data_IF_299022526325
#
_entry.id   IF_299022526325
#
_cell.length_a   1.000
_cell.length_b   1.000
_cell.length_c   1.000
_cell.angle_alpha   90.00
_cell.angle_beta   90.00
_cell.angle_gamma   90.00
#
_symmetry.space_group_name_H-M   'P 1'
#
loop_
_entity.id
_entity.type
_entity.pdbx_description
1 polymer ?
#
# COMPACT_ATOMS: atom_id res chain seq x y z
N UNK A 1 -26.92 -10.53 -9.60
CA UNK A 1 -25.99 -11.61 -8.40
C UNK A 1 -25.07 -10.41 -8.11
N UNK A 2 -24.74 -9.51 -7.07
CA UNK A 2 -23.84 -8.89 -6.90
C UNK A 2 -22.39 -8.72 -5.89
N UNK A 3 -21.80 -9.40 -6.15
CA UNK A 3 -20.36 -8.84 -5.82
C UNK A 3 -20.16 -9.41 -4.59
N UNK A 4 -20.58 -10.92 -3.87
CA UNK A 4 -20.31 -11.08 -2.37
C UNK A 4 -18.56 -11.08 -2.35
N UNK A 5 -18.29 -11.44 -3.57
CA UNK A 5 -16.40 -11.63 -3.22
C UNK A 5 -15.97 -10.19 -3.20
N UNK A 6 -16.09 -9.13 -3.94
CA UNK A 6 -16.06 -7.95 -3.20
C UNK A 6 -16.40 -7.12 -2.39
N UNK A 7 -17.44 -7.59 -1.33
CA UNK A 7 -17.49 -7.40 -0.12
C UNK A 7 -16.90 -7.60 0.59
N UNK A 8 -16.16 -9.15 0.80
CA UNK A 8 -15.46 -9.87 1.36
C UNK A 8 -14.09 -9.10 0.91
N UNK A 9 -13.81 -8.86 0.70
CA UNK A 9 -12.30 -8.55 -0.16
C UNK A 9 -12.37 -7.12 0.31
N UNK A 10 -13.19 -6.34 0.45
CA UNK A 10 -13.34 -4.46 1.38
C UNK A 10 -13.60 -4.58 2.42
N UNK A 11 -14.00 -5.66 2.87
CA UNK A 11 -14.28 -5.85 4.60
C UNK A 11 -12.39 -6.64 5.05
N UNK A 12 -12.07 -7.70 4.79
CA UNK A 12 -10.47 -8.00 4.73
C UNK A 12 -9.30 -6.52 4.71
N UNK A 13 -10.01 -5.80 3.38
CA UNK A 13 -9.29 -4.40 3.20
C UNK A 13 -8.74 -3.31 4.44
N UNK A 14 -10.24 -3.16 4.75
CA UNK A 14 -9.89 -2.36 5.80
C UNK A 14 -9.87 -2.79 7.11
N UNK A 15 -9.72 -3.93 7.51
CA UNK A 15 -9.05 -4.74 8.86
C UNK A 15 -7.43 -4.08 8.62
N UNK A 16 -7.01 -4.53 7.34
CA UNK A 16 -5.44 -4.21 7.17
C UNK A 16 -5.11 -3.00 7.06
N UNK A 17 -6.17 -1.95 6.51
CA UNK A 17 -6.20 -0.92 6.39
C UNK A 17 -6.15 0.02 7.77
N UNK A 18 -7.42 0.07 8.66
CA UNK A 18 -7.01 -0.30 9.82
C UNK A 18 -6.43 -0.44 11.17
N UNK A 19 -5.54 -1.38 10.81
CA UNK A 19 -4.53 -1.65 11.62
C UNK A 19 -3.19 -1.04 11.12
N UNK A 20 -3.05 -1.05 10.07
CA UNK A 20 -1.65 -0.01 9.18
C UNK A 20 -1.77 1.75 10.18
N UNK A 21 -3.21 2.07 10.06
CA UNK A 21 -3.27 3.17 10.54
C UNK A 21 -3.06 3.13 12.27
N UNK A 22 -3.35 2.24 13.05
CA UNK A 22 -2.73 2.40 14.64
C UNK A 22 -1.92 1.69 14.50
N UNK A 23 -0.69 0.82 14.08
CA UNK A 23 0.58 0.41 14.62
C UNK A 23 1.22 0.06 13.32
N UNK A 24 2.00 1.39 13.10
CA UNK A 24 3.01 2.31 12.90
C UNK A 24 4.19 1.34 12.33
N UNK A 25 4.38 -0.04 13.34
CA UNK A 25 5.33 -1.09 12.99
C UNK A 25 4.72 -2.32 11.78
N UNK A 26 3.69 -2.19 12.16
CA UNK A 26 2.54 -3.18 10.94
C UNK A 26 2.52 -2.41 9.81
N UNK A 27 2.62 -0.71 9.52
CA UNK A 27 2.29 -0.10 8.73
C UNK A 27 4.07 -0.08 7.70
N UNK A 28 5.16 0.00 8.58
CA UNK A 28 6.05 -0.36 7.46
C UNK A 28 6.20 -1.84 7.18
N UNK A 29 6.50 -2.72 8.00
CA UNK A 29 5.96 -3.96 7.47
C UNK A 29 5.05 -4.32 6.38
N UNK A 30 3.69 -3.68 6.65
CA UNK A 30 2.92 -3.90 4.93
C UNK A 30 3.29 -2.94 3.75
N UNK A 31 4.42 -1.55 4.39
CA UNK A 31 4.97 -1.15 3.18
C UNK A 31 5.89 -2.04 2.10
N UNK A 32 6.92 -2.42 3.07
CA UNK A 32 7.96 -3.47 2.73
C UNK A 32 7.28 -4.76 1.91
N UNK A 33 6.17 -5.38 2.50
CA UNK A 33 5.85 -6.86 1.57
C UNK A 33 4.64 -6.50 1.88
N UNK A 34 3.60 -5.72 0.80
CA UNK A 34 2.21 -5.64 0.84
C UNK A 34 1.22 -7.08 1.05
N UNK A 35 2.30 -8.03 -0.36
CA UNK A 35 1.04 -8.96 -0.59
C UNK A 35 1.25 -10.13 0.63
N UNK A 36 2.68 -10.11 1.32
CA UNK A 36 2.55 -10.82 2.38
C UNK A 36 1.80 -10.78 3.48
N UNK A 37 1.70 -9.39 4.13
CA UNK A 37 0.89 -8.79 4.91
C UNK A 37 -0.51 -9.09 4.95
N UNK A 38 -1.42 -8.78 3.49
CA UNK A 38 -2.32 -8.92 3.23
C UNK A 38 -2.75 -10.35 2.93
N UNK A 39 -2.16 -11.46 2.79
CA UNK A 39 -2.39 -12.73 3.04
C UNK A 39 -2.48 -13.10 4.36
N UNK A 40 -1.80 -13.11 5.27
CA UNK A 40 -2.50 -12.87 6.94
C UNK A 40 -3.60 -12.70 7.32
N UNK A 41 -4.52 -11.77 6.45
CA UNK A 41 -5.70 -11.46 6.30
C UNK A 41 -6.77 -11.91 5.12
N UNK A 42 -6.13 -13.07 4.82
CA UNK A 42 -7.17 -13.85 4.03
C UNK A 42 -7.45 -12.84 2.66
N UNK A 43 -6.72 -12.07 2.09
CA UNK A 43 -6.40 -11.46 0.94
C UNK A 43 -5.45 -11.75 0.23
N UNK A 44 -5.61 -12.40 -0.49
CA UNK A 44 -4.28 -13.35 -1.51
C UNK A 44 -4.70 -13.09 -2.97
N UNK A 45 -3.67 -12.71 -3.70
CA UNK A 45 -3.78 -12.74 -5.23
C UNK A 45 -3.99 -13.88 -5.65
N UNK A 46 -4.90 -13.91 -6.84
CA UNK A 46 -5.42 -15.35 -7.85
C UNK A 46 -3.71 -15.37 -8.03
N UNK A 47 -3.65 -16.87 -8.34
CA UNK A 47 -3.02 -17.80 -8.71
C UNK A 47 -2.35 -17.32 -10.31
N UNK A 48 -3.58 -17.34 -10.79
CA UNK A 48 -3.19 -16.85 -12.31
C UNK A 48 -2.54 -15.44 -12.73
N UNK A 49 -2.21 -14.38 -11.87
CA UNK A 49 -1.88 -12.98 -11.92
C UNK A 49 -0.16 -13.26 -11.56
N UNK A 50 0.35 -12.82 -12.42
CA UNK A 50 1.87 -12.76 -12.36
C UNK A 50 2.30 -11.80 -11.82
N UNK A 51 3.22 -11.94 -10.50
CA UNK A 51 3.08 -10.20 -9.45
C UNK A 51 5.30 -10.02 -9.79
N UNK A 52 4.97 -9.12 -10.48
CA UNK A 52 6.53 -8.54 -10.50
C UNK A 52 7.13 -7.68 -9.58
N UNK A 53 7.70 -7.54 -8.64
CA UNK A 53 8.64 -6.65 -7.63
C UNK A 53 9.48 -6.03 -8.74
N UNK A 54 9.75 -4.69 -8.43
CA UNK A 54 10.58 -3.89 -9.41
C UNK A 54 11.51 -2.93 -7.60
N UNK A 55 12.33 -2.25 -8.68
CA UNK A 55 12.98 -1.38 -7.19
C UNK A 55 12.13 -0.68 -6.06
N UNK A 56 12.65 -0.65 -4.98
CA UNK A 56 11.72 0.43 -3.85
C UNK A 56 10.30 -0.39 -3.78
N UNK A 57 10.57 -1.73 -3.92
CA UNK A 57 9.37 -2.44 -3.66
C UNK A 57 8.34 -1.62 -4.35
N UNK A 58 8.38 -1.64 -5.78
CA UNK A 58 6.85 -1.31 -6.49
C UNK A 58 6.47 -2.56 -6.74
N UNK A 59 5.31 -3.37 -6.66
CA UNK A 59 4.73 -4.47 -7.26
C UNK A 59 3.98 -3.74 -8.52
N UNK A 60 3.97 -4.56 -9.89
CA UNK A 60 3.17 -4.34 -10.89
C UNK A 60 2.54 -6.11 -10.97
N UNK A 61 1.17 -5.69 -11.37
CA UNK A 61 0.23 -6.50 -11.72
C UNK A 61 -0.25 -7.21 -12.75
N UNK A 62 0.72 -8.43 -13.48
CA UNK A 62 0.46 -8.73 -14.86
C UNK A 62 -0.91 -9.26 -15.32
N UNK A 63 -1.67 -8.61 -16.23
CA UNK A 63 -2.76 -9.13 -16.18
C UNK A 63 -2.56 -10.43 -17.32
N UNK A 64 -3.18 -11.61 -16.99
CA UNK A 64 -3.09 -12.63 -17.74
C UNK A 64 -4.12 -12.23 -19.52
N UNK A 65 -3.31 -13.00 -20.49
CA UNK A 65 -4.35 -12.83 -21.48
C UNK A 65 -5.68 -13.22 -21.65
N UNK A 66 -5.63 -14.63 -20.83
CA UNK A 66 -7.03 -14.91 -21.04
C UNK A 66 -7.97 -14.47 -19.52
N UNK A 67 -7.83 -13.40 -19.16
CA UNK A 67 -8.84 -12.41 -17.78
C UNK A 67 -9.83 -12.66 -18.49
N UNK A 68 -10.75 -13.34 -17.01
CA UNK A 68 -12.18 -12.73 -17.54
C UNK A 68 -12.19 -11.55 -16.87
N UNK A 69 -13.35 -10.86 -16.90
CA UNK A 69 -13.87 -9.29 -16.71
C UNK A 69 -13.76 -9.30 -15.02
N UNK A 70 -14.01 -10.49 -14.29
CA UNK A 70 -13.92 -10.50 -12.77
C UNK A 70 -12.75 -10.54 -12.16
N UNK A 71 -12.00 -11.24 -13.19
CA UNK A 71 -10.31 -11.30 -12.81
C UNK A 71 -9.54 -9.80 -12.99
N UNK A 72 -10.22 -8.87 -14.17
CA UNK A 72 -9.35 -7.43 -14.67
C UNK A 72 -10.23 -7.25 -13.77
N UNK A 73 -11.71 -6.90 -13.10
CA UNK A 73 -11.61 -6.04 -11.79
C UNK A 73 -11.10 -6.52 -10.78
N UNK A 74 -10.55 -7.77 -10.57
CA UNK A 74 -9.60 -7.84 -9.43
C UNK A 74 -8.62 -7.57 -9.36
N UNK A 75 -8.26 -7.28 -10.23
CA UNK A 75 -6.38 -7.17 -10.80
C UNK A 75 -6.15 -5.25 -10.36
N UNK A 76 -7.65 -4.62 -11.06
CA UNK A 76 -7.61 -3.28 -11.29
C UNK A 76 -7.92 -2.99 -9.69
N UNK A 77 -8.79 -3.58 -8.81
CA UNK A 77 -8.35 -3.33 -7.57
C UNK A 77 -7.27 -3.59 -6.52
N UNK A 78 -6.72 -4.40 -6.80
CA UNK A 78 -5.41 -4.22 -6.19
C UNK A 78 -4.19 -3.65 -6.14
N UNK A 79 -4.65 -3.25 -7.58
CA UNK A 79 -3.53 -2.36 -7.93
C UNK A 79 -3.64 -1.22 -7.36
N UNK A 80 -4.94 -0.29 -7.30
CA UNK A 80 -5.54 0.41 -6.40
C UNK A 80 -4.94 0.16 -4.63
N UNK A 81 -5.10 -0.64 -4.33
CA UNK A 81 -4.59 -0.89 -3.12
C UNK A 81 -3.21 -0.45 -2.95
N UNK A 82 -2.48 -1.36 -3.37
CA UNK A 82 -1.34 -1.66 -3.86
C UNK A 82 -0.59 0.18 -4.07
N UNK A 83 -0.97 0.63 -4.93
CA UNK A 83 -0.43 2.35 -5.11
C UNK A 83 -1.19 2.81 -3.59
N UNK A 84 -1.86 2.87 -3.28
CA UNK A 84 -2.36 3.47 -1.53
C UNK A 84 -1.48 3.54 -0.39
N UNK A 85 -1.15 1.78 -0.45
CA UNK A 85 -0.50 1.14 0.81
C UNK A 85 1.61 2.47 -0.11
N UNK A 86 2.06 2.12 -1.12
CA UNK A 86 2.80 2.58 -1.77
C UNK A 86 2.84 4.31 -0.89
N UNK A 87 1.86 4.84 -1.41
CA UNK A 87 1.38 6.53 -1.11
C UNK A 87 1.56 6.99 0.32
N UNK A 88 0.77 5.90 1.26
CA UNK A 88 0.89 5.84 2.89
C UNK A 88 2.32 5.19 3.15
N UNK A 89 3.30 5.01 2.75
CA UNK A 89 4.49 4.55 3.10
C UNK A 89 5.82 6.00 2.76
N UNK A 90 4.94 6.34 1.80
CA UNK A 90 5.89 7.82 1.35
C UNK A 90 5.51 9.51 2.02
N UNK A 91 4.22 9.20 2.62
CA UNK A 91 4.05 10.33 2.84
C UNK A 91 4.31 10.55 4.45
N UNK A 92 4.86 9.79 5.01
CA UNK A 92 6.27 9.60 6.06
C UNK A 92 7.08 10.39 5.62
N UNK A 93 7.79 10.30 4.43
CA UNK A 93 8.78 10.49 4.05
C UNK A 93 8.85 11.94 3.32
N UNK A 94 7.59 12.47 3.21
CA UNK A 94 7.58 13.81 2.76
C UNK A 94 7.25 14.52 4.35
N UNK A 95 7.16 13.95 5.34
CA UNK A 95 6.60 14.60 6.86
C UNK A 95 8.03 15.31 7.44
N UNK A 96 9.12 15.27 7.36
CA UNK A 96 10.53 15.72 7.74
C UNK A 96 11.54 16.41 6.91
N UNK A 97 11.11 17.04 5.77
CA UNK A 97 11.74 17.94 4.89
C UNK A 97 12.11 19.25 5.06
N UNK A 98 10.94 19.53 5.80
CA UNK A 98 10.94 21.28 6.32
C UNK A 98 10.98 21.27 7.61
N UNK A 99 11.73 21.73 8.42
CA UNK A 99 12.57 22.47 9.09
C UNK A 99 13.67 22.44 8.79
N UNK A 100 13.95 23.51 8.35
CA UNK A 100 15.10 24.40 8.15
C UNK A 100 15.06 25.65 8.67
N UNK A 101 14.55 25.11 10.13
CA UNK A 101 15.39 26.07 10.98
C UNK A 101 16.42 27.21 10.85
N UNK A 102 16.53 28.55 10.30
CA UNK A 102 17.67 29.45 10.70
C UNK A 102 17.63 29.43 11.83
N UNK A 103 18.85 28.62 12.39
CA UNK A 103 19.72 28.36 13.39
C UNK A 103 20.72 29.21 13.47
N UNK A 104 21.25 30.37 14.35
CA UNK A 104 22.20 31.71 14.24
C UNK A 104 22.11 32.36 13.36
N UNK A 105 22.49 33.74 14.13
CA UNK A 105 23.15 34.14 15.18
C UNK A 105 22.75 34.99 16.21
N UNK A 106 23.04 34.95 17.37
CA UNK A 106 23.10 36.09 18.65
C UNK A 106 24.11 36.58 18.72
N UNK A 107 23.86 38.14 18.10
CA UNK A 107 24.62 38.70 18.42
C UNK A 107 24.27 40.24 18.57
N UNK A 108 24.00 40.65 20.02
CA UNK A 108 24.23 41.50 20.95
C UNK A 108 25.35 42.38 20.98
N UNK A 109 25.18 43.77 20.15
CA UNK A 109 26.56 44.10 20.59
C UNK A 109 26.13 45.76 20.33
N UNK A 110 25.95 46.80 21.59
CA UNK A 110 26.23 47.76 21.64
C UNK A 110 25.19 49.32 21.09
#
# INVERSE_FOLDING_TARGET
MKNVRKQELLEKWKKVATKAVTDDLFKEKLVKDPIGKMAEFDLTLPEEIEVLTGHANTITLVEPKDATENLKSEIKWWRVRLDVIQEFGQDERGGNAAVAGPAGDEDEDV
#
